data_IF_648287880061
#
_entry.id   IF_648287880061
#
_cell.length_a   1.000
_cell.length_b   1.000
_cell.length_c   1.000
_cell.angle_alpha   90.00
_cell.angle_beta   90.00
_cell.angle_gamma   90.00
#
_symmetry.space_group_name_H-M   'P 1'
#
loop_
_entity.id
_entity.type
_entity.pdbx_description
1 polymer ?
#
# COMPACT_ATOMS: atom_id res chain seq x y z
N UNK A 1 -20.59 3.58 35.74
CA UNK A 1 -19.37 4.63 35.59
C UNK A 1 -18.79 4.07 34.24
N UNK A 2 -19.08 5.17 33.37
CA UNK A 2 -18.94 4.52 31.82
C UNK A 2 -17.46 4.32 31.38
N UNK A 3 -16.93 3.23 30.57
CA UNK A 3 -15.52 3.03 30.17
C UNK A 3 -15.89 3.99 28.71
N UNK A 4 -14.63 4.74 28.63
CA UNK A 4 -14.81 5.25 27.21
C UNK A 4 -13.55 4.00 26.22
N UNK A 5 -14.38 3.79 25.56
CA UNK A 5 -14.15 2.96 24.41
C UNK A 5 -13.01 3.81 22.80
N UNK A 6 -12.25 3.04 22.77
CA UNK A 6 -11.21 3.49 21.78
C UNK A 6 -12.09 2.90 20.27
N UNK A 7 -12.01 4.10 19.42
CA UNK A 7 -13.00 4.17 18.39
C UNK A 7 -12.05 2.89 16.88
N UNK A 8 -13.14 2.28 16.00
CA UNK A 8 -12.48 1.32 15.48
C UNK A 8 -11.58 1.86 14.25
N UNK A 9 -10.91 0.77 13.68
CA UNK A 9 -10.04 1.34 12.58
C UNK A 9 -10.52 1.17 11.49
N UNK A 10 -11.00 1.68 10.37
CA UNK A 10 -11.54 0.82 9.40
C UNK A 10 -10.69 -0.26 8.14
N UNK A 11 -10.74 -1.02 8.72
CA UNK A 11 -10.15 -2.36 8.06
C UNK A 11 -10.36 -2.03 6.31
N UNK A 12 -9.17 -1.41 5.67
CA UNK A 12 -8.69 -1.68 3.80
C UNK A 12 -9.08 -2.75 3.88
N UNK A 13 -10.18 -2.99 2.97
CA UNK A 13 -10.20 -4.50 2.09
C UNK A 13 -9.24 -4.11 1.03
N UNK A 14 -8.47 -4.80 1.45
CA UNK A 14 -7.23 -5.33 0.02
C UNK A 14 -7.93 -6.29 -1.05
N UNK A 15 -8.45 -5.64 -2.11
CA UNK A 15 -8.82 -6.06 -3.44
C UNK A 15 -7.52 -7.32 -3.93
N UNK A 16 -8.44 -8.78 -3.46
CA UNK A 16 -7.66 -9.72 -4.33
C UNK A 16 -8.19 -10.26 -5.49
N UNK A 17 -7.72 -9.75 -6.58
CA UNK A 17 -7.99 -9.99 -8.13
C UNK A 17 -6.76 -10.14 -8.72
N UNK A 18 -5.83 -10.87 -8.38
CA UNK A 18 -4.68 -11.77 -9.24
C UNK A 18 -5.44 -12.24 -10.25
N UNK A 19 -5.20 -12.05 -12.00
CA UNK A 19 -5.18 -12.93 -12.92
C UNK A 19 -4.67 -12.21 -13.84
N UNK A 20 -3.71 -12.13 -14.43
CA UNK A 20 -2.96 -12.76 -16.00
C UNK A 20 -3.33 -11.34 -17.18
N UNK A 21 -2.11 -11.29 -17.56
CA UNK A 21 -1.69 -10.92 -18.44
C UNK A 21 -0.36 -10.19 -19.05
N UNK A 22 0.39 -11.36 -19.63
CA UNK A 22 1.70 -10.66 -20.35
C UNK A 22 2.31 -9.10 -20.44
N UNK A 23 3.53 -9.15 -20.04
CA UNK A 23 4.23 -8.48 -20.31
C UNK A 23 4.57 -8.08 -22.09
N UNK A 24 4.52 -7.98 -23.00
CA UNK A 24 4.79 -7.85 -24.32
C UNK A 24 4.67 -6.46 -25.15
N UNK A 25 5.57 -5.89 -25.88
CA UNK A 25 6.33 -4.81 -26.83
C UNK A 25 5.34 -4.49 -27.64
N UNK A 26 4.69 -3.02 -27.03
CA UNK A 26 3.45 -2.17 -27.20
C UNK A 26 4.22 -1.46 -28.78
N UNK A 27 4.95 -2.19 -30.05
CA UNK A 27 5.34 -1.52 -31.22
C UNK A 27 4.77 -2.91 -32.34
N UNK A 28 4.78 -3.85 -32.06
CA UNK A 28 4.13 -4.78 -33.32
C UNK A 28 2.64 -5.36 -33.80
N UNK A 29 1.88 -4.48 -32.97
CA UNK A 29 0.88 -4.91 -33.23
C UNK A 29 0.13 -4.03 -34.11
N UNK A 30 0.44 -3.18 -34.95
CA UNK A 30 0.00 -2.10 -35.89
C UNK A 30 0.36 -2.29 -37.52
N UNK A 31 0.23 -4.20 -37.57
CA UNK A 31 0.25 -4.17 -38.94
C UNK A 31 -0.56 -6.03 -38.57
N UNK A 32 -1.81 -6.30 -39.05
CA UNK A 32 -2.95 -6.97 -39.65
C UNK A 32 -3.69 -7.08 -39.13
N UNK A 33 -4.91 -6.87 -39.87
CA UNK A 33 -6.21 -7.63 -40.25
C UNK A 33 -7.16 -5.73 -41.13
N UNK A 34 -6.85 -6.41 -42.63
CA UNK A 34 -7.62 -6.26 -42.78
C UNK A 34 -9.27 -7.13 -43.08
N UNK A 35 -9.99 -6.89 -42.97
CA UNK A 35 -11.37 -7.47 -42.87
C UNK A 35 -12.38 -6.53 -42.92
N UNK A 36 -13.27 -7.14 -43.83
CA UNK A 36 -14.29 -6.04 -44.59
C UNK A 36 -15.03 -4.99 -43.26
N UNK A 37 -15.34 -3.97 -43.13
CA UNK A 37 -16.10 -3.32 -42.70
C UNK A 37 -17.10 -2.40 -43.65
N UNK A 38 -18.56 -3.06 -43.25
CA UNK A 38 -19.86 -2.42 -44.19
C UNK A 38 -20.06 -0.54 -43.80
N UNK A 39 -19.75 -0.02 -45.03
CA UNK A 39 -19.89 1.33 -44.63
C UNK A 39 -20.57 1.91 -43.76
N UNK A 40 -21.77 1.60 -43.74
CA UNK A 40 -23.31 2.40 -43.06
C UNK A 40 -22.95 2.18 -41.28
N UNK A 41 -22.36 1.54 -40.83
CA UNK A 41 -22.68 1.73 -39.42
C UNK A 41 -21.46 3.39 -38.83
N UNK A 42 -22.34 4.07 -37.88
CA UNK A 42 -21.84 5.03 -37.10
C UNK A 42 -21.16 4.59 -36.21
N UNK A 43 -19.88 4.83 -36.47
CA UNK A 43 -18.50 4.40 -35.60
C UNK A 43 -19.19 5.31 -34.13
N UNK A 44 -19.86 5.30 -32.69
CA UNK A 44 -19.87 6.05 -31.46
C UNK A 44 -18.55 6.63 -31.27
N UNK A 45 -18.06 7.38 -31.86
CA UNK A 45 -16.89 8.20 -31.02
C UNK A 45 -17.58 9.02 -29.90
N UNK A 46 -17.25 8.58 -28.81
CA UNK A 46 -17.62 9.01 -27.66
C UNK A 46 -16.63 10.09 -27.33
N UNK A 47 -17.60 11.62 -27.82
CA UNK A 47 -17.21 12.98 -27.22
C UNK A 47 -16.07 12.50 -26.10
N UNK A 48 -15.25 12.47 -25.87
CA UNK A 48 -14.90 12.97 -24.50
C UNK A 48 -14.84 14.42 -24.19
N UNK A 49 -15.95 14.31 -22.78
CA UNK A 49 -16.63 15.56 -22.68
C UNK A 49 -15.75 16.48 -22.28
N UNK A 50 -15.85 17.75 -22.70
CA UNK A 50 -14.79 19.07 -21.61
C UNK A 50 -14.96 19.18 -20.62
N UNK A 51 -13.83 19.59 -19.59
CA UNK A 51 -14.13 19.62 -18.30
C UNK A 51 -14.95 20.67 -17.52
N UNK A 52 -15.22 20.25 -16.36
CA UNK A 52 -16.68 21.48 -16.01
C UNK A 52 -15.46 22.61 -15.70
N UNK A 53 -16.04 23.98 -15.54
CA UNK A 53 -15.73 25.13 -14.70
C UNK A 53 -16.12 24.75 -13.52
N UNK A 54 -14.98 25.31 -12.47
CA UNK A 54 -15.31 24.85 -11.21
C UNK A 54 -15.46 26.58 -10.59
N UNK A 55 -16.17 26.99 -11.22
CA UNK A 55 -16.87 28.28 -10.64
C UNK A 55 -18.47 28.25 -10.95
N UNK A 56 -18.51 27.08 -11.82
CA UNK A 56 -19.93 26.61 -11.91
C UNK A 56 -20.42 26.29 -10.52
N UNK A 57 -19.96 25.35 -9.79
CA UNK A 57 -20.18 24.55 -8.63
C UNK A 57 -20.45 25.64 -7.23
N UNK A 58 -21.79 25.41 -7.22
CA UNK A 58 -21.78 26.40 -5.19
C UNK A 58 -21.62 25.82 -4.61
N UNK A 59 -20.68 26.43 -4.14
CA UNK A 59 -19.74 26.14 -2.91
C UNK A 59 -20.80 26.93 -1.85
N UNK A 60 -20.83 26.10 -0.78
CA UNK A 60 -21.55 27.08 1.02
C UNK A 60 -19.76 27.36 1.62
N UNK A 61 -20.25 28.90 1.99
CA UNK A 61 -18.95 29.27 2.61
C UNK A 61 -18.74 28.17 3.88
N UNK A 62 -19.63 28.27 4.76
CA UNK A 62 -20.28 27.54 6.00
C UNK A 62 -19.74 26.06 6.62
N UNK A 63 -19.05 25.14 4.99
CA UNK A 63 -19.01 23.63 4.90
C UNK A 63 -17.59 23.17 5.76
N UNK A 64 -17.52 22.60 6.38
CA UNK A 64 -16.72 21.80 6.81
C UNK A 64 -15.45 20.74 5.90
N UNK A 65 -16.90 20.15 5.39
CA UNK A 65 -16.43 18.56 4.58
C UNK A 65 -17.25 18.85 3.38
N UNK A 66 -16.05 19.20 2.20
CA UNK A 66 -16.05 19.71 0.64
C UNK A 66 -16.05 18.28 0.18
N UNK A 67 -17.04 17.81 -0.38
CA UNK A 67 -16.92 16.85 -1.60
C UNK A 67 -17.15 16.63 -2.82
N UNK A 68 -16.19 16.92 -3.63
CA UNK A 68 -16.31 17.15 -5.42
C UNK A 68 -15.99 16.37 -6.11
N UNK A 69 -15.96 15.46 -5.95
CA UNK A 69 -15.82 13.68 -6.44
C UNK A 69 -16.25 13.27 -8.04
N UNK A 70 -15.62 13.10 -8.52
CA UNK A 70 -16.25 13.15 -10.24
C UNK A 70 -17.14 14.08 -10.81
N UNK A 71 -16.19 15.61 -10.29
CA UNK A 71 -17.05 16.55 -10.79
C UNK A 71 -16.66 16.88 -12.21
N UNK A 72 -15.73 16.26 -13.14
CA UNK A 72 -14.77 16.58 -14.04
C UNK A 72 -13.97 17.81 -13.72
N UNK A 73 -13.69 18.43 -12.98
CA UNK A 73 -13.01 19.88 -12.14
C UNK A 73 -11.65 19.53 -13.12
N UNK A 74 -11.42 20.51 -14.00
CA UNK A 74 -9.98 20.68 -14.48
C UNK A 74 -8.83 21.30 -14.38
N UNK A 75 -9.43 22.31 -13.76
CA UNK A 75 -8.63 23.74 -13.03
C UNK A 75 -9.42 23.74 -11.13
N UNK A 76 -8.23 23.58 -10.64
CA UNK A 76 -9.01 24.26 -8.94
C UNK A 76 -8.98 26.00 -9.33
N UNK A 77 -10.38 26.39 -8.97
CA UNK A 77 -10.55 27.66 -8.96
C UNK A 77 -11.94 27.83 -7.87
N UNK A 78 -12.25 29.13 -7.71
CA UNK A 78 -13.35 29.56 -6.65
C UNK A 78 -13.53 29.17 -4.95
N UNK A 79 -12.30 28.47 -4.94
CA UNK A 79 -11.90 27.90 -3.13
C UNK A 79 -11.62 28.70 -2.31
N UNK A 80 -11.76 30.11 -2.55
CA UNK A 80 -11.33 31.20 -1.66
C UNK A 80 -12.68 31.47 -0.66
N UNK A 81 -14.14 30.79 -1.28
CA UNK A 81 -15.20 31.46 -0.17
C UNK A 81 -15.30 30.30 0.88
N UNK A 82 -14.24 28.85 0.81
CA UNK A 82 -14.46 27.28 2.11
C UNK A 82 -13.31 28.07 2.48
N UNK A 83 -13.84 28.85 3.78
CA UNK A 83 -12.85 29.54 4.77
C UNK A 83 -13.18 28.60 6.26
N UNK A 84 -14.16 27.87 6.14
CA UNK A 84 -14.05 27.00 7.36
C UNK A 84 -13.97 25.35 7.04
N UNK A 85 -13.67 25.33 5.34
CA UNK A 85 -13.36 23.86 5.12
C UNK A 85 -12.03 23.25 6.05
N UNK A 86 -12.06 21.94 6.64
CA UNK A 86 -11.59 21.26 7.16
C UNK A 86 -10.94 19.89 6.42
N UNK A 87 -12.09 19.57 5.73
CA UNK A 87 -11.68 18.39 4.54
C UNK A 87 -11.95 18.53 3.20
N UNK A 88 -11.55 18.36 2.28
CA UNK A 88 -11.75 18.65 0.87
C UNK A 88 -11.27 17.43 -0.12
N UNK A 89 -12.44 17.16 -0.95
CA UNK A 89 -11.75 16.10 -1.41
C UNK A 89 -12.29 16.43 -3.04
N UNK A 90 -11.25 16.10 -3.73
CA UNK A 90 -11.59 16.18 -5.29
C UNK A 90 -10.58 15.15 -6.16
N UNK A 91 -11.18 14.12 -5.47
CA UNK A 91 -10.94 12.84 -6.35
C UNK A 91 -11.87 12.81 -7.94
N UNK A 92 -11.23 11.74 -8.59
CA UNK A 92 -11.67 11.56 -10.25
C UNK A 92 -12.00 12.60 -10.87
N UNK A 93 -11.29 13.82 -10.94
CA UNK A 93 -11.36 14.81 -11.56
C UNK A 93 -10.33 14.62 -12.51
N UNK A 94 -10.22 15.88 -13.32
CA UNK A 94 -9.23 16.43 -14.01
C UNK A 94 -8.04 16.84 -14.23
N UNK A 95 -7.44 17.52 -12.83
CA UNK A 95 -6.76 18.26 -12.23
C UNK A 95 -5.05 18.08 -12.69
N UNK A 96 -4.32 19.04 -12.92
CA UNK A 96 -3.38 19.10 -13.85
C UNK A 96 -2.37 19.37 -12.76
N UNK A 97 -2.70 20.53 -11.86
CA UNK A 97 -1.98 21.18 -11.21
C UNK A 97 -2.64 21.73 -9.54
N UNK A 98 -2.21 21.48 -8.63
CA UNK A 98 -2.21 21.78 -7.77
C UNK A 98 -2.04 23.26 -7.62
N UNK A 99 -3.09 24.47 -7.56
CA UNK A 99 -3.49 26.02 -7.37
C UNK A 99 -4.41 26.37 -6.63
N UNK A 100 -4.30 27.93 -6.27
CA UNK A 100 -5.40 28.34 -5.68
C UNK A 100 -6.04 27.49 -4.12
N UNK A 101 -4.90 26.90 -3.26
CA UNK A 101 -5.12 26.67 -2.16
C UNK A 101 -4.72 27.41 -1.16
N UNK A 102 -4.26 28.84 -1.03
CA UNK A 102 -3.94 30.05 -0.41
C UNK A 102 -4.87 29.85 0.84
N UNK A 103 -5.97 30.18 0.45
CA UNK A 103 -7.23 30.65 1.24
C UNK A 103 -7.55 29.33 2.49
N UNK A 104 -7.61 28.29 2.02
CA UNK A 104 -7.70 26.86 3.53
C UNK A 104 -6.94 26.50 3.99
N UNK A 105 -6.57 27.66 4.89
CA UNK A 105 -5.66 27.87 6.10
C UNK A 105 -6.04 26.75 7.15
N UNK A 106 -7.44 26.04 7.39
CA UNK A 106 -7.48 25.47 8.75
C UNK A 106 -7.73 24.00 7.55
N UNK A 107 -7.33 23.58 6.75
CA UNK A 107 -7.83 22.34 6.22
C UNK A 107 -7.02 21.25 7.10
N UNK A 108 -7.33 20.57 6.86
CA UNK A 108 -6.67 19.40 7.71
C UNK A 108 -6.70 17.93 6.95
N UNK A 109 -7.54 17.49 6.01
CA UNK A 109 -7.39 16.75 4.71
C UNK A 109 -7.57 17.11 3.61
N UNK A 110 -6.74 16.74 2.45
CA UNK A 110 -6.71 16.81 1.07
C UNK A 110 -6.39 15.51 0.61
N UNK A 111 -7.78 15.51 -0.42
CA UNK A 111 -7.50 14.40 -1.27
C UNK A 111 -7.56 14.35 -2.44
N UNK A 112 -6.80 13.96 -3.28
CA UNK A 112 -6.68 14.74 -4.88
C UNK A 112 -6.41 13.22 -5.26
N UNK A 113 -6.88 11.94 -4.62
CA UNK A 113 -6.47 10.80 -5.79
C UNK A 113 -7.20 11.08 -6.80
N UNK A 114 -6.49 9.94 -7.87
CA UNK A 114 -6.73 9.40 -9.33
C UNK A 114 -7.22 11.33 -10.41
N UNK A 115 -6.46 11.78 -10.42
CA UNK A 115 -6.08 13.36 -11.16
C UNK A 115 -5.06 13.28 -11.70
N UNK A 116 -4.60 14.49 -12.42
CA UNK A 116 -3.67 14.36 -13.86
C UNK A 116 -1.97 15.05 -12.99
N UNK A 117 -2.40 15.43 -11.81
CA UNK A 117 -1.11 16.08 -11.46
C UNK A 117 0.18 15.84 -11.56
N UNK A 118 1.40 16.66 -12.04
CA UNK A 118 2.76 16.25 -12.12
C UNK A 118 3.96 16.59 -10.97
N UNK A 119 3.18 17.35 -10.17
CA UNK A 119 3.91 18.00 -9.32
C UNK A 119 3.18 18.54 -8.17
N UNK A 120 4.08 18.53 -6.43
CA UNK A 120 3.42 18.69 -5.65
C UNK A 120 4.03 20.38 -5.80
N UNK A 121 2.80 20.92 -5.52
CA UNK A 121 3.33 22.75 -5.28
C UNK A 121 2.63 23.10 -4.63
N UNK A 122 2.35 24.54 -4.30
CA UNK A 122 1.30 25.75 -3.69
C UNK A 122 0.26 24.71 -2.72
N UNK A 123 1.45 24.09 -1.74
CA UNK A 123 0.85 23.63 -0.26
C UNK A 123 0.83 24.36 0.63
N UNK A 124 2.59 25.11 0.58
CA UNK A 124 2.94 25.82 1.61
C UNK A 124 2.17 26.20 2.85
N UNK A 125 0.60 26.91 2.39
CA UNK A 125 -0.28 27.60 3.51
C UNK A 125 -1.10 26.68 4.09
N UNK A 126 -1.16 25.32 3.63
CA UNK A 126 -1.84 24.21 4.59
C UNK A 126 -1.44 23.71 5.23
N UNK A 127 -0.71 24.50 6.73
CA UNK A 127 0.02 24.18 7.74
C UNK A 127 -0.57 23.54 8.93
N UNK A 128 -2.00 23.14 8.68
CA UNK A 128 -3.04 22.49 9.59
C UNK A 128 -2.98 21.03 8.61
N UNK A 129 -2.49 20.87 7.91
CA UNK A 129 -2.87 19.48 6.93
C UNK A 129 -2.01 18.09 7.82
N UNK A 130 -3.30 17.24 8.46
CA UNK A 130 -2.85 15.83 8.63
C UNK A 130 -2.69 14.84 7.60
N UNK A 131 -3.58 14.92 6.58
CA UNK A 131 -4.01 13.61 5.59
C UNK A 131 -3.81 14.68 4.27
N UNK A 132 -3.22 13.74 3.55
CA UNK A 132 -2.51 14.47 1.95
C UNK A 132 -2.45 13.02 1.01
N UNK A 133 -3.78 12.71 0.48
CA UNK A 133 -3.57 11.70 -0.61
C UNK A 133 -3.65 12.48 -2.05
N UNK A 134 -2.75 11.87 -2.93
CA UNK A 134 -2.02 12.68 -4.10
C UNK A 134 -1.63 11.23 -4.67
N UNK A 135 -2.57 9.82 -4.65
CA UNK A 135 -2.23 8.81 -5.03
C UNK A 135 -3.01 9.06 -6.75
N UNK A 136 -2.63 8.06 -7.27
CA UNK A 136 -3.08 7.68 -8.56
C UNK A 136 -3.22 9.18 -9.52
N UNK A 137 -1.92 9.80 -9.48
CA UNK A 137 -1.41 10.72 -10.20
C UNK A 137 -0.22 10.84 -11.11
N UNK A 138 0.45 11.38 -11.58
CA UNK A 138 1.69 11.16 -12.37
C UNK A 138 3.31 12.13 -11.87
N UNK A 139 3.21 12.10 -10.88
CA UNK A 139 4.19 12.91 -9.93
C UNK A 139 5.78 12.07 -10.43
N UNK A 140 5.95 13.02 -10.39
CA UNK A 140 8.18 11.97 -10.32
C UNK A 140 8.98 11.76 -9.17
N UNK A 141 8.37 12.94 -7.99
CA UNK A 141 9.64 13.93 -7.17
C UNK A 141 8.31 13.44 -5.62
N UNK A 142 8.72 13.68 -4.78
CA UNK A 142 8.15 14.07 -3.68
C UNK A 142 9.11 15.69 -3.32
N UNK A 143 7.97 17.11 -3.25
CA UNK A 143 8.17 18.02 -2.97
C UNK A 143 7.54 19.06 -2.32
N UNK A 144 7.60 20.07 -1.70
CA UNK A 144 6.60 20.93 -1.82
C UNK A 144 6.14 20.92 -0.18
N UNK A 145 6.33 19.59 0.35
CA UNK A 145 5.57 19.13 1.67
C UNK A 145 6.71 19.77 2.82
N UNK A 146 7.48 20.98 2.73
CA UNK A 146 8.33 21.45 3.43
C UNK A 146 7.71 22.38 5.27
N UNK A 147 6.52 22.86 5.10
CA UNK A 147 5.79 23.07 5.98
C UNK A 147 5.31 22.62 6.49
N UNK A 148 4.70 21.23 5.72
CA UNK A 148 3.52 20.53 6.50
C UNK A 148 3.86 19.61 7.69
N UNK A 149 4.20 20.28 8.83
CA UNK A 149 5.09 19.57 9.93
C UNK A 149 3.87 18.62 11.05
N UNK A 150 2.56 18.84 10.49
CA UNK A 150 1.94 18.64 11.52
C UNK A 150 1.22 17.31 10.06
N UNK A 151 1.97 16.56 8.84
CA UNK A 151 0.97 15.23 8.59
C UNK A 151 1.40 14.58 8.94
N UNK A 152 0.08 13.68 9.27
CA UNK A 152 0.57 12.38 10.05
C UNK A 152 -0.14 11.37 8.68
N UNK A 153 -0.51 11.14 7.49
CA UNK A 153 -0.88 10.52 6.71
C UNK A 153 -0.68 11.04 5.49
N UNK A 154 0.34 10.34 4.53
CA UNK A 154 0.68 10.32 3.30
C UNK A 154 0.52 9.65 2.00
N UNK A 155 -0.25 9.58 1.17
CA UNK A 155 -0.76 8.73 0.56
C UNK A 155 -0.22 9.02 -1.14
N UNK A 156 0.98 8.27 -1.47
CA UNK A 156 1.29 8.49 -2.76
C UNK A 156 1.68 7.48 -3.99
N UNK A 157 0.06 6.69 -3.57
CA UNK A 157 0.08 4.97 -4.15
C UNK A 157 -0.08 5.62 -5.74
N UNK A 158 0.59 4.75 -6.89
CA UNK A 158 0.79 4.50 -8.26
C UNK A 158 0.68 6.03 -8.40
N UNK A 159 2.33 6.29 -8.52
CA UNK A 159 2.67 7.46 -9.13
C UNK A 159 3.72 6.86 -9.99
N UNK A 160 5.00 7.90 -10.20
CA UNK A 160 6.64 7.65 -11.16
C UNK A 160 7.17 8.04 -10.44
N UNK A 161 6.97 8.44 -8.88
CA UNK A 161 7.89 8.60 -7.43
C UNK A 161 9.64 7.32 -8.20
N UNK A 162 10.81 7.65 -7.87
CA UNK A 162 11.81 7.10 -8.43
C UNK A 162 12.69 7.10 -6.72
N UNK A 163 12.50 8.11 -5.97
CA UNK A 163 13.35 8.52 -5.08
C UNK A 163 12.72 8.48 -3.75
N UNK A 164 12.87 8.50 -2.76
CA UNK A 164 12.01 8.67 -1.57
C UNK A 164 13.14 10.01 -0.86
N UNK A 165 12.65 11.53 -0.85
CA UNK A 165 13.21 12.16 -0.52
C UNK A 165 11.94 13.66 -0.44
N UNK A 166 12.75 14.47 1.22
CA UNK A 166 12.01 15.96 1.29
C UNK A 166 10.99 15.27 1.85
N UNK A 167 11.34 14.06 3.03
CA UNK A 167 10.27 13.99 3.96
C UNK A 167 10.78 14.29 5.33
N UNK A 168 11.90 14.70 5.54
CA UNK A 168 12.57 14.60 6.80
C UNK A 168 12.31 15.61 7.87
N UNK A 169 11.63 16.67 6.96
CA UNK A 169 10.76 17.19 7.84
C UNK A 169 8.71 17.15 8.62
N UNK A 170 8.64 16.17 8.38
CA UNK A 170 7.67 15.22 8.20
C UNK A 170 7.70 14.04 9.97
N UNK A 171 8.43 14.65 10.76
CA UNK A 171 8.54 13.89 12.31
C UNK A 171 7.70 13.50 12.70
N UNK A 172 6.46 14.06 12.54
CA UNK A 172 4.78 13.29 12.64
C UNK A 172 4.18 12.79 12.03
N UNK A 173 4.81 12.10 11.13
CA UNK A 173 4.06 11.17 10.35
C UNK A 173 4.17 9.73 10.48
N UNK A 174 2.93 9.81 10.69
CA UNK A 174 2.15 8.22 11.40
C UNK A 174 2.38 7.27 10.46
N UNK A 175 1.84 7.21 8.75
CA UNK A 175 1.51 6.48 7.76
C UNK A 175 1.95 6.58 6.34
N UNK A 176 3.07 5.93 5.95
CA UNK A 176 3.39 6.61 4.48
C UNK A 176 3.07 5.64 3.34
N UNK A 177 2.37 5.80 2.69
CA UNK A 177 2.21 4.98 1.39
C UNK A 177 2.84 5.30 -0.18
N UNK A 178 3.82 4.49 -0.80
CA UNK A 178 4.51 4.69 -1.65
C UNK A 178 4.49 3.09 -2.66
N UNK A 179 3.21 2.41 -2.32
CA UNK A 179 3.11 1.62 -3.38
C UNK A 179 2.91 2.17 -4.88
N UNK A 180 3.27 0.68 -5.68
CA UNK A 180 3.18 1.07 -7.09
C UNK A 180 3.88 2.34 -8.24
N UNK A 181 5.06 2.35 -7.37
CA UNK A 181 6.06 3.81 -8.02
C UNK A 181 7.07 2.82 -8.39
N UNK A 182 8.45 3.90 -8.45
CA UNK A 182 9.75 3.18 -9.37
C UNK A 182 11.03 3.30 -8.12
N UNK A 183 10.65 2.99 -7.13
CA UNK A 183 11.54 3.52 -6.01
C UNK A 183 12.58 2.03 -5.66
N UNK A 184 13.93 2.36 -6.25
CA UNK A 184 14.69 1.23 -6.00
C UNK A 184 15.76 1.13 -4.85
N UNK A 185 15.45 2.50 -3.97
CA UNK A 185 16.16 1.89 -3.05
C UNK A 185 15.67 2.75 -1.46
N UNK A 186 15.17 2.38 -0.54
CA UNK A 186 14.70 3.02 0.79
C UNK A 186 15.93 3.76 1.32
N UNK A 187 15.53 4.84 1.54
CA UNK A 187 16.62 5.90 1.60
C UNK A 187 15.44 7.11 2.40
N UNK A 188 16.08 8.18 3.20
CA UNK A 188 15.81 9.08 3.72
C UNK A 188 14.26 9.45 4.43
N UNK A 189 14.79 8.23 4.99
CA UNK A 189 13.49 7.78 6.40
C UNK A 189 13.99 8.38 7.93
N UNK A 190 14.94 8.21 8.29
CA UNK A 190 15.56 8.21 9.41
C UNK A 190 14.90 8.84 10.34
N UNK A 191 14.16 10.38 9.66
CA UNK A 191 13.49 11.58 11.11
C UNK A 191 12.18 11.02 11.23
N UNK A 192 11.90 9.80 10.55
CA UNK A 192 10.45 9.43 11.02
C UNK A 192 9.64 8.43 11.99
N UNK A 193 10.34 9.09 12.94
CA UNK A 193 10.23 8.47 14.07
C UNK A 193 8.80 8.03 14.42
N UNK A 194 8.12 8.81 13.84
CA UNK A 194 6.41 8.08 14.68
C UNK A 194 5.82 7.59 13.93
N UNK A 195 6.65 7.16 12.57
CA UNK A 195 5.87 6.22 11.56
C UNK A 195 5.69 4.86 11.94
N UNK A 196 4.37 4.46 12.12
CA UNK A 196 4.00 2.68 12.07
C UNK A 196 3.39 2.40 11.09
N UNK A 197 3.13 2.63 10.12
CA UNK A 197 3.00 1.97 9.00
C UNK A 197 3.89 2.28 7.71
N UNK A 198 3.94 1.85 6.55
CA UNK A 198 5.06 1.24 5.80
C UNK A 198 4.73 0.85 4.64
N UNK A 199 3.94 1.11 3.68
CA UNK A 199 3.85 0.63 2.46
C UNK A 199 4.75 0.79 0.83
N UNK A 200 5.47 -0.02 0.99
CA UNK A 200 6.22 0.14 -0.16
C UNK A 200 6.09 -1.25 -1.24
N UNK A 201 5.00 -1.51 -1.59
CA UNK A 201 4.80 -2.66 -2.09
C UNK A 201 4.77 -1.86 -4.15
N UNK A 202 5.03 -3.17 -4.49
CA UNK A 202 5.03 -3.07 -6.40
C UNK A 202 5.91 -1.57 -6.48
N UNK A 203 6.92 -1.85 -6.33
CA UNK A 203 8.63 -1.10 -6.45
C UNK A 203 9.72 -2.36 -7.33
N UNK A 204 11.05 -1.63 -7.34
CA UNK A 204 11.93 -1.75 -8.06
C UNK A 204 13.00 -2.03 -6.31
N UNK A 205 13.05 -2.01 -5.61
CA UNK A 205 13.47 -2.28 -4.23
C UNK A 205 14.10 -3.69 -4.05
N UNK A 206 15.47 -3.08 -3.76
CA UNK A 206 16.76 -4.72 -4.13
C UNK A 206 16.76 -4.89 -2.50
N UNK A 207 16.58 -4.48 -1.47
CA UNK A 207 17.65 -4.05 0.10
C UNK A 207 17.15 -3.99 0.76
N UNK A 208 16.45 -4.68 2.14
CA UNK A 208 16.04 -4.26 3.28
C UNK A 208 16.88 -3.44 4.16
N UNK A 209 17.02 -2.10 3.92
CA UNK A 209 18.06 -1.12 4.49
C UNK A 209 17.99 0.23 4.98
N UNK A 210 18.48 0.89 5.82
CA UNK A 210 17.54 2.15 6.42
C UNK A 210 16.36 2.36 6.83
N UNK A 211 16.10 1.37 8.13
CA UNK A 211 14.91 1.06 8.47
C UNK A 211 15.11 1.56 9.99
N UNK A 212 16.40 1.28 10.68
CA UNK A 212 16.73 1.41 11.77
C UNK A 212 16.32 2.08 12.70
N UNK A 213 15.86 3.23 12.11
CA UNK A 213 15.28 4.78 13.20
C UNK A 213 13.72 4.25 12.99
N UNK A 214 13.45 3.43 12.66
CA UNK A 214 11.58 3.25 12.62
C UNK A 214 11.25 2.23 13.84
N UNK A 215 11.71 2.57 15.14
CA UNK A 215 11.33 2.16 16.17
C UNK A 215 9.69 1.85 16.48
N UNK A 216 9.19 2.70 16.23
CA UNK A 216 7.95 2.13 15.94
C UNK A 216 7.19 2.19 15.03
N UNK A 217 7.43 1.10 13.99
CA UNK A 217 6.60 0.72 12.96
C UNK A 217 6.49 -0.74 13.26
N UNK A 218 5.01 -0.80 13.07
CA UNK A 218 4.35 -2.35 13.41
C UNK A 218 3.61 -2.66 11.97
N UNK A 219 3.57 -1.97 10.91
CA UNK A 219 3.38 -2.67 9.87
C UNK A 219 4.74 -2.20 8.78
N UNK A 220 5.08 -3.30 8.19
CA UNK A 220 5.93 -2.90 6.64
C UNK A 220 5.24 -3.96 5.73
N UNK A 221 4.71 -2.97 4.80
CA UNK A 221 4.29 -3.79 3.07
C UNK A 221 5.42 -3.49 2.19
N UNK A 222 5.98 -4.39 1.68
CA UNK A 222 7.21 -3.90 0.63
C UNK A 222 7.06 -5.56 -0.31
N UNK A 223 5.78 -6.25 -0.43
CA UNK A 223 5.28 -7.26 -1.14
C UNK A 223 5.33 -6.61 -3.00
N UNK A 224 5.73 -7.50 -3.86
CA UNK A 224 6.37 -7.16 -5.40
C UNK A 224 7.36 -6.28 -5.45
N UNK A 225 8.34 -6.48 -4.48
CA UNK A 225 9.47 -6.18 -5.20
C UNK A 225 10.83 -6.90 -5.68
N UNK A 226 12.19 -6.86 -5.60
CA UNK A 226 13.20 -7.62 -6.35
C UNK A 226 13.88 -8.11 -4.90
N UNK A 227 13.62 -8.08 -3.84
CA UNK A 227 14.22 -8.75 -2.65
C UNK A 227 14.80 -10.08 -2.74
N UNK A 228 16.13 -10.61 -2.23
CA UNK A 228 16.46 -11.48 -2.26
C UNK A 228 16.83 -11.63 -1.09
N UNK A 229 16.61 -11.38 0.27
CA UNK A 229 17.50 -11.34 1.40
C UNK A 229 16.40 -10.93 2.41
N UNK A 230 16.07 -11.57 3.97
CA UNK A 230 15.39 -10.70 4.72
C UNK A 230 16.94 -9.92 5.64
N UNK A 231 17.07 -8.85 6.15
CA UNK A 231 17.73 -8.11 6.45
C UNK A 231 17.17 -6.80 7.17
N UNK A 232 18.06 -5.80 8.04
CA UNK A 232 17.79 -4.95 8.27
C UNK A 232 16.35 -4.59 8.86
N UNK A 233 15.96 -5.55 9.67
CA UNK A 233 14.73 -5.76 10.37
C UNK A 233 15.19 -5.74 12.02
N UNK A 234 16.66 -5.66 12.48
CA UNK A 234 17.00 -6.00 13.97
C UNK A 234 16.31 -4.97 14.87
N UNK A 235 16.03 -3.69 14.53
CA UNK A 235 15.77 -2.21 15.07
C UNK A 235 14.05 -2.48 15.16
N UNK A 236 12.88 -3.30 14.57
CA UNK A 236 11.97 -3.14 14.41
C UNK A 236 11.15 -4.00 15.32
N UNK A 237 11.46 -3.72 16.67
CA UNK A 237 10.84 -4.64 17.38
C UNK A 237 9.29 -4.39 18.06
N UNK A 238 8.73 -3.66 17.10
CA UNK A 238 7.23 -3.16 17.29
C UNK A 238 6.55 -3.73 16.43
N UNK A 239 7.57 -4.21 15.49
CA UNK A 239 6.83 -4.88 14.15
C UNK A 239 5.58 -5.95 14.34
N UNK A 240 4.14 -6.15 14.10
CA UNK A 240 3.29 -7.25 13.89
C UNK A 240 2.91 -7.80 12.41
N UNK A 241 2.92 -6.64 11.37
CA UNK A 241 2.83 -7.37 10.15
C UNK A 241 3.88 -6.92 9.29
N UNK A 242 4.38 -8.54 8.73
CA UNK A 242 5.27 -7.98 7.77
C UNK A 242 4.90 -8.81 6.34
N UNK A 243 4.98 -8.38 5.37
CA UNK A 243 3.96 -8.47 4.00
C UNK A 243 5.50 -8.07 3.15
N UNK A 244 5.57 -9.63 2.27
CA UNK A 244 7.15 -9.70 2.02
C UNK A 244 6.92 -10.41 0.38
N UNK A 245 5.97 -10.90 -0.10
CA UNK A 245 4.77 -11.97 -1.10
C UNK A 245 5.85 -11.05 -2.18
N UNK A 246 5.87 -12.05 -3.06
CA UNK A 246 5.99 -11.69 -4.91
C UNK A 246 7.64 -11.57 -4.64
N UNK A 247 8.28 -11.58 -4.11
CA UNK A 247 10.08 -11.26 -4.13
C UNK A 247 11.04 -12.52 -4.46
N UNK A 248 12.43 -12.40 -4.31
CA UNK A 248 12.70 -13.27 -5.21
C UNK A 248 14.10 -14.26 -3.53
N UNK A 249 13.43 -14.04 -2.20
CA UNK A 249 13.61 -14.76 -0.89
C UNK A 249 14.12 -16.13 -0.95
N UNK A 250 15.28 -16.09 -0.77
CA UNK A 250 15.59 -17.92 -0.63
C UNK A 250 15.63 -18.62 0.81
N UNK A 251 15.75 -17.71 1.69
CA UNK A 251 15.76 -18.29 3.44
C UNK A 251 14.99 -17.20 4.20
N UNK A 252 14.47 -17.83 4.70
CA UNK A 252 13.91 -17.08 6.22
C UNK A 252 15.38 -16.82 7.80
N UNK A 253 15.04 -15.17 7.55
CA UNK A 253 16.41 -15.14 8.61
C UNK A 253 16.17 -13.58 8.71
N UNK A 254 17.06 -12.98 9.97
CA UNK A 254 17.11 -12.10 10.15
C UNK A 254 15.82 -11.15 11.18
N UNK A 255 14.72 -12.49 11.36
CA UNK A 255 13.49 -11.96 12.14
C UNK A 255 14.10 -12.39 13.86
N UNK A 256 14.96 -12.39 14.32
CA UNK A 256 14.80 -12.63 15.89
C UNK A 256 14.24 -11.62 16.51
N UNK A 257 14.45 -10.39 16.61
CA UNK A 257 14.25 -9.26 16.99
C UNK A 257 12.24 -9.28 16.66
N UNK A 258 11.81 -9.60 15.83
CA UNK A 258 10.19 -9.21 15.33
C UNK A 258 9.69 -10.14 16.69
N UNK A 259 9.22 -10.55 17.73
CA UNK A 259 8.71 -10.90 18.69
C UNK A 259 7.28 -10.95 18.57
N UNK A 260 6.99 -9.42 18.13
CA UNK A 260 5.82 -9.33 18.50
C UNK A 260 5.11 -9.56 17.18
N UNK A 261 5.38 -10.22 16.01
CA UNK A 261 4.88 -10.36 14.27
C UNK A 261 3.59 -11.46 15.23
N UNK A 262 2.12 -11.35 14.29
CA UNK A 262 1.18 -11.87 14.02
C UNK A 262 1.14 -12.70 12.85
N UNK A 263 1.82 -11.45 11.65
CA UNK A 263 0.97 -11.49 10.13
C UNK A 263 2.59 -11.62 9.68
N UNK A 264 2.54 -12.86 8.98
CA UNK A 264 3.68 -13.02 8.11
C UNK A 264 3.28 -13.45 6.92
N UNK A 265 3.80 -12.90 5.80
CA UNK A 265 3.69 -13.21 4.56
C UNK A 265 5.17 -13.17 3.88
N UNK A 266 5.38 -14.39 3.24
CA UNK A 266 6.65 -14.59 2.57
C UNK A 266 6.16 -15.43 1.21
N UNK A 267 4.39 -15.43 1.03
CA UNK A 267 4.18 -16.01 -0.04
C UNK A 267 4.92 -15.88 -1.66
N UNK A 268 4.76 -16.23 -2.40
CA UNK A 268 5.31 -16.18 -3.83
C UNK A 268 6.83 -15.80 -3.85
N UNK A 269 7.81 -16.42 -2.91
CA UNK A 269 8.93 -16.55 -2.96
C UNK A 269 10.00 -17.97 -3.21
N UNK A 270 11.08 -17.67 -3.10
CA UNK A 270 11.73 -18.75 -3.92
C UNK A 270 12.40 -20.14 -2.46
N UNK A 271 11.59 -19.82 -1.27
CA UNK A 271 11.89 -20.75 -0.18
C UNK A 271 11.66 -21.96 0.06
N UNK A 272 12.62 -22.77 0.37
CA UNK A 272 12.53 -24.28 0.42
C UNK A 272 12.59 -25.15 1.47
N UNK A 273 12.80 -24.21 2.80
CA UNK A 273 12.31 -24.79 3.92
C UNK A 273 11.94 -23.91 5.04
N UNK A 274 11.21 -23.92 6.13
CA UNK A 274 10.93 -23.33 7.17
C UNK A 274 11.64 -23.50 8.39
N UNK A 275 12.20 -22.45 8.70
CA UNK A 275 13.34 -21.95 9.82
C UNK A 275 13.41 -20.78 10.27
N UNK A 276 14.09 -20.50 11.32
CA UNK A 276 14.35 -19.44 12.05
C UNK A 276 13.08 -18.64 12.82
N UNK A 277 12.23 -19.25 12.79
CA UNK A 277 10.84 -18.54 13.41
C UNK A 277 10.40 -19.02 14.32
N UNK A 278 10.05 -20.32 15.29
CA UNK A 278 10.23 -20.82 16.57
C UNK A 278 10.15 -20.43 17.38
N UNK A 279 10.33 -18.61 17.82
CA UNK A 279 10.25 -17.67 18.60
C UNK A 279 9.39 -16.48 18.05
N UNK A 280 8.56 -16.84 16.92
CA UNK A 280 7.43 -15.67 16.54
C UNK A 280 6.50 -16.29 17.22
N UNK A 281 6.06 -16.72 18.44
CA UNK A 281 5.27 -17.34 19.21
C UNK A 281 3.64 -16.47 19.09
N UNK A 282 3.74 -14.97 18.97
CA UNK A 282 3.02 -14.37 18.64
C UNK A 282 1.61 -14.37 16.91
N UNK A 283 2.77 -15.26 16.51
CA UNK A 283 2.01 -15.53 14.73
C UNK A 283 1.00 -16.00 15.04
N UNK A 284 -0.39 -15.35 14.18
CA UNK A 284 -2.36 -15.82 14.36
C UNK A 284 -2.27 -16.05 12.51
N UNK A 285 -1.14 -15.58 11.97
CA UNK A 285 -1.07 -15.77 9.96
C UNK A 285 0.02 -15.81 9.78
N UNK A 286 -0.12 -16.69 8.84
CA UNK A 286 1.27 -17.18 8.05
C UNK A 286 1.07 -17.88 6.42
N UNK A 287 1.37 -16.67 5.70
CA UNK A 287 1.62 -16.86 4.14
C UNK A 287 2.63 -17.37 3.59
N UNK A 288 2.74 -18.63 3.43
CA UNK A 288 3.70 -19.49 2.60
C UNK A 288 3.22 -20.10 1.22
N UNK A 289 2.10 -19.39 0.56
CA UNK A 289 1.95 -20.31 -1.07
C UNK A 289 2.59 -20.16 -1.99
N UNK A 290 2.93 -20.51 -3.03
CA UNK A 290 3.57 -20.75 -4.35
C UNK A 290 5.35 -20.25 -3.71
N UNK A 291 5.85 -21.16 -2.79
CA UNK A 291 7.08 -21.24 -2.44
C UNK A 291 7.47 -22.68 -2.64
N UNK A 292 8.65 -23.52 -2.36
CA UNK A 292 9.28 -24.88 -2.61
C UNK A 292 9.44 -25.56 -1.64
N UNK A 293 8.73 -25.36 -0.21
CA UNK A 293 8.64 -26.02 0.92
C UNK A 293 8.44 -27.80 0.59
N UNK A 294 9.27 -28.56 0.95
CA UNK A 294 8.85 -29.95 0.64
C UNK A 294 8.72 -30.87 1.78
N UNK A 295 9.06 -30.24 2.98
CA UNK A 295 9.38 -31.01 3.95
C UNK A 295 8.56 -30.57 5.13
N UNK A 296 8.03 -32.07 5.83
CA UNK A 296 6.89 -31.96 7.02
C UNK A 296 7.07 -31.42 8.11
N UNK A 297 8.41 -31.59 8.36
CA UNK A 297 9.00 -31.20 9.64
C UNK A 297 9.50 -30.10 9.87
N UNK A 298 9.61 -29.38 8.90
CA UNK A 298 9.91 -27.79 9.06
C UNK A 298 8.63 -27.28 9.55
N UNK A 299 7.22 -27.71 9.48
CA UNK A 299 6.04 -27.41 10.49
C UNK A 299 6.76 -27.17 12.25
N UNK A 300 7.40 -27.94 12.20
CA UNK A 300 7.61 -27.99 13.56
C UNK A 300 8.16 -26.89 13.79
N UNK A 301 8.87 -25.57 13.51
CA UNK A 301 9.11 -24.12 13.51
C UNK A 301 7.68 -23.60 14.17
N UNK A 302 6.44 -23.84 13.75
CA UNK A 302 5.59 -23.26 14.15
C UNK A 302 4.57 -23.23 15.17
N UNK A 303 5.13 -24.98 16.12
CA UNK A 303 4.40 -25.55 17.46
C UNK A 303 4.26 -24.33 18.41
N UNK A 304 4.75 -23.57 18.35
CA UNK A 304 5.27 -22.66 19.38
C UNK A 304 4.10 -21.26 19.12
N UNK A 305 3.62 -21.15 18.60
CA UNK A 305 2.29 -20.26 17.74
C UNK A 305 1.35 -20.86 17.80
N UNK A 306 0.45 -20.86 19.36
CA UNK A 306 -0.70 -21.20 19.76
C UNK A 306 -1.65 -20.57 18.99
N UNK A 307 -1.54 -18.86 18.89
CA UNK A 307 -3.06 -18.64 18.82
C UNK A 307 -2.65 -18.30 16.92
N UNK A 308 -1.74 -19.33 16.13
CA UNK A 308 -1.71 -19.31 15.01
C UNK A 308 -3.25 -20.17 14.16
N UNK A 309 -3.95 -19.20 13.58
CA UNK A 309 -5.57 -19.44 12.98
C UNK A 309 -5.40 -19.54 11.24
N UNK A 310 -4.67 -19.07 10.65
CA UNK A 310 -4.27 -19.34 9.55
C UNK A 310 -3.12 -19.58 8.64
N UNK A 311 -3.65 -20.35 7.93
CA UNK A 311 -1.95 -20.59 6.73
C UNK A 311 -1.99 -20.86 5.50
N UNK A 312 -1.41 -20.24 4.72
CA UNK A 312 -1.80 -21.16 3.27
C UNK A 312 -0.08 -21.51 3.37
N UNK A 313 -0.41 -22.24 2.42
CA UNK A 313 0.88 -23.62 2.22
C UNK A 313 0.80 -24.00 0.76
N UNK A 314 -0.47 -24.09 0.25
CA UNK A 314 -0.70 -23.57 -1.24
C UNK A 314 0.37 -23.87 -1.89
N UNK A 315 0.17 -24.74 -3.42
CA UNK A 315 1.24 -23.96 -4.52
C UNK A 315 3.15 -24.48 -3.93
N UNK A 316 3.19 -25.05 -2.86
CA UNK A 316 3.85 -25.68 -2.06
C UNK A 316 4.35 -27.12 -3.43
N UNK A 317 5.59 -28.07 -2.93
CA UNK A 317 5.58 -29.25 -3.31
C UNK A 317 4.76 -30.00 -2.40
N UNK A 318 4.53 -29.35 -1.09
CA UNK A 318 3.84 -30.48 0.38
C UNK A 318 2.26 -30.29 -0.36
N UNK A 319 1.93 -29.75 -0.84
CA UNK A 319 0.25 -29.86 -1.77
C UNK A 319 0.19 -31.39 -2.89
N UNK A 320 1.26 -31.48 -3.08
CA UNK A 320 1.08 -32.96 -4.07
C UNK A 320 0.68 -34.20 -3.00
N UNK A 321 1.05 -34.30 -1.45
CA UNK A 321 0.87 -35.26 -0.68
C UNK A 321 -0.85 -34.94 -0.63
N UNK A 322 -1.27 -35.84 -0.99
CA UNK A 322 -2.90 -36.74 -0.62
C UNK A 322 -3.79 -36.59 0.75
N UNK A 323 -2.37 -36.35 1.71
CA UNK A 323 -2.78 -35.97 3.53
C UNK A 323 -2.10 -34.40 3.41
N UNK A 324 -2.04 -33.73 2.11
CA UNK A 324 -1.91 -32.53 2.66
C UNK A 324 -2.70 -31.42 4.46
N UNK A 325 -3.92 -31.34 4.06
CA UNK A 325 -4.74 -30.81 5.14
C UNK A 325 -4.52 -31.34 6.00
N UNK A 326 -4.68 -33.30 6.38
CA UNK A 326 -4.54 -33.93 7.39
C UNK A 326 -3.12 -33.43 8.20
N UNK A 327 -2.17 -33.66 6.82
CA UNK A 327 -0.89 -33.40 8.25
C UNK A 327 -0.60 -31.74 8.31
N UNK A 328 -0.99 -31.17 8.05
CA UNK A 328 -1.11 -29.78 8.30
C UNK A 328 -2.10 -29.70 9.61
N UNK A 329 -3.38 -30.06 9.86
CA UNK A 329 -4.22 -29.99 11.28
C UNK A 329 -3.43 -31.24 12.21
N UNK A 330 -2.69 -32.16 12.33
CA UNK A 330 -2.25 -32.81 12.98
C UNK A 330 -0.76 -32.28 13.70
N UNK A 331 -0.20 -31.14 12.56
CA UNK A 331 1.50 -30.63 13.13
C UNK A 331 0.90 -29.31 13.51
N UNK A 332 -0.28 -28.53 13.23
CA UNK A 332 -0.82 -26.97 14.21
C UNK A 332 -2.38 -27.55 14.02
N UNK A 333 -2.19 -27.65 15.70
CA UNK A 333 -3.67 -27.94 15.57
C UNK A 333 -4.63 -27.05 16.48
N UNK A 334 -4.04 -25.50 16.53
CA UNK A 334 -4.47 -24.21 16.50
C UNK A 334 -4.76 -23.75 15.53
N UNK A 335 -4.80 -24.21 13.94
CA UNK A 335 -5.73 -23.80 13.04
C UNK A 335 -6.41 -23.55 12.67
N UNK A 336 -7.40 -23.22 12.44
CA UNK A 336 -8.84 -23.16 11.55
C UNK A 336 -9.36 -22.57 10.31
N UNK A 337 -8.07 -22.23 9.33
CA UNK A 337 -8.04 -21.73 7.91
C UNK A 337 -7.15 -22.43 7.45
N UNK A 338 -6.80 -23.11 6.60
CA UNK A 338 -5.91 -24.00 5.51
C UNK A 338 -6.30 -22.95 4.03
N UNK A 339 -5.43 -22.56 4.11
CA UNK A 339 -5.12 -22.24 2.11
C UNK A 339 -6.80 -21.21 2.26
N UNK A 340 -7.69 -21.38 1.09
CA UNK A 340 -9.03 -20.67 0.87
C UNK A 340 -9.84 -21.15 1.44
N UNK A 341 -9.85 -22.41 2.77
CA UNK A 341 -11.06 -23.24 3.12
C UNK A 341 -10.62 -23.12 4.67
N UNK A 342 -11.81 -22.98 5.66
CA UNK A 342 -11.97 -23.29 6.81
C UNK A 342 -11.90 -24.59 7.50
N UNK A 343 -11.04 -25.35 7.99
CA UNK A 343 -11.34 -26.68 8.86
C UNK A 343 -12.60 -26.79 9.53
N UNK A 344 -13.57 -27.97 8.87
CA UNK A 344 -14.59 -28.25 9.67
C UNK A 344 -14.33 -29.09 10.80
N UNK A 345 -14.47 -28.87 12.13
CA UNK A 345 -14.21 -29.62 13.57
C UNK A 345 -15.42 -30.94 13.40
#
# INVERSE_FOLDING_TARGET
MASLAVGDLQEMEVDRRGESEESGDDETRRRSINGDVDPDQPTATTKEESPVDMDTITLDPDEEDVDLVHCRIGKIEGLEVLQKAKTLSLRQNLIKKIENMDSLRLLQELDLYDNQIRKLENLQNLTELEQLDVSFNILRKVEGLEQLTRLKKLFLLHNKISSISNLDHLSGLEMLELGSNRIRVIENLDSLTSLQSLFLGTNKITTLQNLDGLHNLTVLSIQSNRITKIEGLQNLINLRELYLSHNGIEVIEGLENNKKLTTLDIAANRVKKIENISHLTELQEFWMNDNQIQNWSDLDELKNAKDLETVYLERNPLQKDPQYRRKIMLALPSVRQIDATFIRF
#
